data_IF_429500454587
#
_entry.id   IF_429500454587
#
_cell.length_a   1.000
_cell.length_b   1.000
_cell.length_c   1.000
_cell.angle_alpha   90.00
_cell.angle_beta   90.00
_cell.angle_gamma   90.00
#
_symmetry.space_group_name_H-M   'P 1'
#
loop_
_entity.id
_entity.type
_entity.pdbx_description
1 polymer ?
#
# COMPACT_ATOMS: atom_id res chain seq x y z
N UNK A 1 -23.90 12.41 3.49
CA UNK A 1 -22.98 12.55 2.45
C UNK A 1 -22.52 10.67 2.03
N UNK A 2 -22.63 10.53 1.05
CA UNK A 2 -21.71 9.21 0.67
C UNK A 2 -20.76 9.41 -0.40
N UNK A 3 -19.33 8.24 0.86
CA UNK A 3 -17.76 8.45 -0.16
C UNK A 3 -17.72 8.22 -1.04
N UNK A 4 -17.46 9.25 -1.80
CA UNK A 4 -16.85 9.26 -3.25
C UNK A 4 -15.86 8.10 -3.89
N UNK A 5 -14.93 7.61 -2.73
CA UNK A 5 -14.27 6.73 -3.64
C UNK A 5 -14.28 5.32 -3.14
N UNK A 6 -15.34 4.84 -2.46
CA UNK A 6 -15.84 4.05 -1.99
C UNK A 6 -15.58 3.01 -2.90
N UNK A 7 -16.23 2.96 -4.13
CA UNK A 7 -15.69 1.92 -4.96
C UNK A 7 -14.11 1.32 -5.56
N UNK A 8 -13.82 2.53 -5.92
CA UNK A 8 -12.45 2.59 -6.06
C UNK A 8 -11.21 1.80 -4.70
N UNK A 9 -11.77 2.45 -3.84
CA UNK A 9 -11.14 1.04 -2.40
C UNK A 9 -11.56 0.20 -2.54
N UNK A 10 -13.02 -0.27 -2.52
CA UNK A 10 -13.32 -1.54 -2.28
C UNK A 10 -12.53 -2.65 -3.48
N UNK A 11 -12.26 -1.90 -4.79
CA UNK A 11 -11.74 -2.49 -5.52
C UNK A 11 -10.80 -3.07 -5.66
N UNK A 12 -9.83 -1.95 -5.49
CA UNK A 12 -8.23 -1.66 -5.08
C UNK A 12 -8.01 -2.26 -3.72
N UNK A 13 -8.96 -2.60 -2.99
CA UNK A 13 -8.88 -3.51 -1.59
C UNK A 13 -8.92 -4.93 -1.97
N UNK A 14 -9.68 -5.70 -3.04
CA UNK A 14 -10.26 -6.84 -3.39
C UNK A 14 -8.78 -7.28 -4.04
N UNK A 15 -8.01 -6.43 -4.98
CA UNK A 15 -7.13 -6.52 -5.97
C UNK A 15 -5.72 -6.68 -4.95
N UNK A 16 -5.48 -5.72 -4.19
CA UNK A 16 -4.48 -6.26 -2.79
C UNK A 16 -4.44 -7.50 -2.54
N UNK A 17 -5.68 -7.84 -1.61
CA UNK A 17 -5.90 -9.29 -1.17
C UNK A 17 -5.31 -9.91 -2.36
N UNK A 18 -5.37 -10.25 -2.81
CA UNK A 18 -5.21 -11.17 -4.48
C UNK A 18 -3.95 -11.57 -4.95
N UNK A 19 -3.31 -9.74 -4.82
CA UNK A 19 -1.79 -9.72 -5.45
C UNK A 19 -0.68 -9.97 -3.97
N UNK A 20 -1.44 -9.68 -2.97
CA UNK A 20 -0.50 -9.54 -2.17
C UNK A 20 -0.15 -11.08 -1.67
N UNK A 21 -1.60 -11.98 -1.70
CA UNK A 21 -1.05 -13.38 -1.12
C UNK A 21 -0.48 -13.66 -2.76
N UNK A 22 -0.58 -13.30 -3.85
CA UNK A 22 0.31 -14.12 -4.83
C UNK A 22 1.60 -13.78 -4.49
N UNK A 23 2.40 -12.67 -4.29
CA UNK A 23 3.13 -11.72 -3.53
C UNK A 23 3.52 -13.29 -2.51
N UNK A 24 3.32 -13.31 -1.22
CA UNK A 24 3.79 -13.82 -0.14
C UNK A 24 4.10 -15.34 -0.59
N UNK A 25 2.91 -15.80 -1.71
CA UNK A 25 2.85 -17.26 -2.00
C UNK A 25 4.32 -17.52 -2.73
N UNK A 26 4.89 -16.31 -3.71
CA UNK A 26 6.09 -16.57 -4.40
C UNK A 26 6.98 -16.16 -3.69
N UNK A 27 6.95 -15.61 -2.54
CA UNK A 27 7.88 -15.28 -1.62
C UNK A 27 8.78 -16.72 -0.87
N UNK A 28 7.33 -17.28 -0.15
CA UNK A 28 7.70 -18.67 0.40
C UNK A 28 8.31 -19.83 -0.65
N UNK A 29 7.74 -19.55 -1.86
CA UNK A 29 8.62 -20.67 -3.29
C UNK A 29 9.72 -20.24 -3.11
N UNK A 30 10.24 -19.22 -3.54
CA UNK A 30 11.76 -18.50 -3.36
C UNK A 30 12.66 -18.75 -2.30
N UNK A 31 11.93 -18.96 -0.68
CA UNK A 31 12.39 -19.16 0.78
C UNK A 31 12.62 -20.79 0.44
N UNK A 32 12.06 -21.26 -0.12
CA UNK A 32 12.18 -22.79 -0.25
C UNK A 32 13.24 -23.50 -0.93
N UNK A 33 13.45 -22.47 -2.46
CA UNK A 33 13.97 -22.84 -3.27
C UNK A 33 15.62 -22.26 -2.55
N UNK A 34 15.59 -21.04 -1.53
CA UNK A 34 17.08 -20.75 -1.18
C UNK A 34 17.44 -22.03 -0.11
N UNK A 35 16.59 -22.56 0.72
CA UNK A 35 16.96 -23.14 1.61
C UNK A 35 17.38 -25.15 0.80
N UNK A 36 16.61 -24.83 -0.59
CA UNK A 36 17.30 -25.85 -1.80
C UNK A 36 19.00 -26.02 -2.02
N UNK A 37 18.94 -24.89 -2.30
CA UNK A 37 20.21 -24.63 -3.03
C UNK A 37 21.49 -24.22 -1.42
N UNK A 38 20.97 -24.38 -0.24
CA UNK A 38 21.71 -24.24 0.82
C UNK A 38 21.89 -26.28 1.04
N UNK A 39 21.12 -26.94 0.57
CA UNK A 39 21.42 -28.38 0.95
C UNK A 39 22.12 -29.05 -0.06
N UNK A 40 22.07 -28.50 -1.26
CA UNK A 40 22.72 -29.05 -2.57
C UNK A 40 24.32 -27.87 -3.04
N UNK A 41 24.46 -26.87 -2.24
CA UNK A 41 25.56 -26.19 -2.22
C UNK A 41 26.81 -26.22 -1.70
N UNK A 42 26.83 -28.30 -1.27
CA UNK A 42 28.35 -29.12 -1.83
C UNK A 42 28.27 -29.44 -2.85
N UNK A 43 27.43 -29.73 -3.44
CA UNK A 43 27.49 -30.09 -4.89
C UNK A 43 28.35 -29.46 -5.97
N UNK A 44 29.36 -29.82 -6.75
CA UNK A 44 30.39 -29.19 -7.59
C UNK A 44 29.47 -28.90 -8.78
N UNK A 45 28.68 -29.56 -9.26
CA UNK A 45 27.60 -28.71 -10.15
C UNK A 45 27.19 -27.35 -9.90
N UNK A 46 26.86 -27.14 -8.53
CA UNK A 46 25.87 -25.89 -8.19
C UNK A 46 27.50 -24.36 -7.94
N UNK A 47 28.28 -25.21 -7.26
CA UNK A 47 29.60 -24.23 -7.05
C UNK A 47 29.78 -23.72 -8.49
N UNK A 48 29.88 -24.84 -9.29
CA UNK A 48 30.19 -24.19 -10.62
C UNK A 48 29.66 -23.58 -11.54
N UNK A 49 28.26 -23.16 -11.24
CA UNK A 49 27.00 -22.64 -11.81
C UNK A 49 27.09 -21.31 -11.38
N UNK A 50 27.19 -21.14 -9.65
CA UNK A 50 27.37 -20.13 -9.02
C UNK A 50 28.54 -18.91 -9.80
N UNK A 51 29.96 -19.87 -9.39
CA UNK A 51 31.04 -19.23 -9.43
C UNK A 51 30.80 -18.92 -11.27
N UNK A 52 30.43 -18.94 -12.05
CA UNK A 52 30.46 -18.69 -13.72
C UNK A 52 29.49 -17.67 -13.81
N UNK A 53 28.38 -17.02 -12.74
CA UNK A 53 27.99 -16.18 -12.35
C UNK A 53 28.31 -14.83 -11.76
N UNK A 54 29.88 -15.44 -11.07
CA UNK A 54 30.39 -13.73 -10.50
C UNK A 54 29.97 -14.40 -9.12
N UNK A 55 29.29 -14.88 -8.40
CA UNK A 55 29.21 -15.12 -7.38
C UNK A 55 29.52 -16.41 -6.04
N UNK A 56 29.54 -16.23 -4.81
CA UNK A 56 29.75 -17.12 -4.03
C UNK A 56 28.36 -17.93 -4.07
N UNK A 57 28.38 -19.29 -3.80
CA UNK A 57 27.33 -20.13 -3.53
C UNK A 57 26.46 -19.19 -2.26
N UNK A 58 27.42 -19.11 -1.23
CA UNK A 58 26.90 -18.20 -0.10
C UNK A 58 25.95 -16.94 -0.22
N UNK A 59 26.67 -16.17 -0.77
CA UNK A 59 26.18 -14.81 -1.43
C UNK A 59 25.38 -14.94 -2.91
N UNK A 60 25.09 -15.87 -3.18
CA UNK A 60 23.84 -16.10 -4.01
C UNK A 60 22.39 -16.60 -2.99
N UNK A 61 22.78 -17.60 -2.40
CA UNK A 61 21.71 -18.26 -0.91
C UNK A 61 21.20 -17.01 -0.13
N UNK A 62 22.06 -16.05 0.57
CA UNK A 62 21.57 -15.01 1.35
C UNK A 62 20.89 -13.62 0.67
N UNK A 63 21.40 -13.83 -0.67
CA UNK A 63 20.80 -12.71 -1.83
C UNK A 63 19.02 -12.97 -1.88
N UNK A 64 18.80 -14.50 -2.50
CA UNK A 64 17.30 -15.13 -2.51
C UNK A 64 16.83 -15.23 -1.32
N UNK A 65 17.30 -15.50 -0.25
CA UNK A 65 16.72 -15.46 0.81
C UNK A 65 16.44 -13.97 1.19
N UNK A 66 16.81 -12.87 1.19
CA UNK A 66 16.89 -11.35 1.87
C UNK A 66 15.87 -10.94 0.87
N UNK A 67 15.79 -11.49 -0.36
CA UNK A 67 14.81 -11.53 -1.33
C UNK A 67 13.10 -11.78 -1.24
N UNK A 68 13.69 -13.10 -0.60
CA UNK A 68 12.53 -13.88 -0.41
C UNK A 68 11.87 -13.25 0.70
N UNK A 69 12.41 -12.99 2.22
CA UNK A 69 11.69 -12.18 3.20
C UNK A 69 10.88 -11.00 3.27
N UNK A 70 11.99 -10.27 1.96
CA UNK A 70 10.88 -8.90 1.08
C UNK A 70 10.06 -9.07 0.74
N UNK A 71 9.97 -9.93 -0.06
CA UNK A 71 8.78 -10.52 -0.73
C UNK A 71 7.53 -10.60 0.32
N UNK A 72 7.68 -11.51 1.39
CA UNK A 72 6.41 -12.34 2.37
C UNK A 72 6.54 -11.05 2.59
N UNK A 73 7.08 -10.03 3.66
CA UNK A 73 6.73 -9.22 4.24
C UNK A 73 5.67 -8.09 3.81
N UNK A 74 6.62 -7.47 2.50
CA UNK A 74 5.39 -6.75 1.53
C UNK A 74 4.30 -7.30 0.71
N UNK A 75 4.24 -8.87 0.45
CA UNK A 75 2.73 -9.56 0.14
C UNK A 75 1.80 -9.49 1.86
N UNK A 76 2.60 -9.43 2.92
CA UNK A 76 2.08 -9.79 4.09
C UNK A 76 1.24 -7.81 4.33
N UNK A 77 1.60 -6.98 4.37
CA UNK A 77 1.69 -5.35 4.33
C UNK A 77 0.25 -4.95 3.17
N UNK A 78 0.78 -5.64 1.93
CA UNK A 78 -0.13 -5.53 0.85
C UNK A 78 -1.73 -6.29 1.12
N UNK A 79 -1.60 -6.99 1.68
CA UNK A 79 -3.05 -7.88 2.03
C UNK A 79 -3.71 -7.37 3.28
N UNK A 80 -2.47 -6.79 4.02
CA UNK A 80 -3.62 -6.27 5.32
C UNK A 80 -3.88 -4.76 4.78
N UNK A 81 -3.56 -3.86 3.82
CA UNK A 81 -4.27 -2.47 3.62
C UNK A 81 -5.43 -3.37 2.54
N UNK A 82 -5.24 -4.46 1.73
CA UNK A 82 -6.70 -4.47 1.39
C UNK A 82 -7.81 -4.98 1.93
N UNK A 83 -7.29 -5.76 3.43
CA UNK A 83 -8.20 -5.77 4.08
C UNK A 83 -8.89 -4.17 4.46
N UNK A 84 -8.04 -3.69 5.29
CA UNK A 84 -8.42 -2.12 5.73
C UNK A 84 -8.90 -1.32 4.74
N UNK A 85 -8.34 -1.40 3.61
CA UNK A 85 -9.47 -1.15 2.46
C UNK A 85 -10.93 -0.97 1.86
N UNK A 86 -10.91 -2.37 2.08
CA UNK A 86 -12.32 -3.19 2.14
C UNK A 86 -13.19 -2.53 3.54
N UNK A 87 -12.59 -2.70 4.51
CA UNK A 87 -13.51 -2.54 6.15
C UNK A 87 -13.87 -0.71 6.23
N UNK A 88 -12.75 -0.12 5.69
CA UNK A 88 -13.14 1.44 5.74
C UNK A 88 -13.40 1.95 4.48
N UNK A 89 -13.60 0.90 3.28
CA UNK A 89 -13.94 1.97 2.66
C UNK A 89 -15.24 2.89 2.39
N UNK A 90 -16.64 2.86 3.55
CA UNK A 90 -17.49 3.48 3.73
C UNK A 90 -16.95 4.47 5.01
N UNK A 91 -16.15 4.21 5.47
CA UNK A 91 -15.44 5.47 6.79
C UNK A 91 -15.14 6.33 6.55
N UNK A 92 -15.70 7.43 6.32
CA UNK A 92 -14.92 8.72 5.34
C UNK A 92 -14.10 9.42 6.74
N UNK A 93 -14.53 9.19 7.83
CA UNK A 93 -13.37 9.58 9.21
C UNK A 93 -11.97 8.83 8.82
N UNK A 94 -12.10 7.75 8.48
CA UNK A 94 -10.68 7.11 8.38
C UNK A 94 -9.93 7.25 6.99
N UNK A 95 -10.51 8.24 6.14
CA UNK A 95 -9.72 8.29 4.68
C UNK A 95 -9.03 9.17 4.89
N UNK A 96 -8.52 9.65 5.28
CA UNK A 96 -6.62 10.53 5.97
C UNK A 96 -5.97 9.40 6.27
N UNK A 97 -5.98 8.37 7.69
CA UNK A 97 -5.40 7.34 8.00
C UNK A 97 -5.48 6.14 6.27
N UNK A 98 -6.20 5.94 5.70
CA UNK A 98 -6.23 5.15 4.42
C UNK A 98 -4.77 6.05 3.45
N UNK A 99 -5.22 7.17 2.99
CA UNK A 99 -4.18 7.79 2.28
C UNK A 99 -2.95 8.02 3.04
N UNK A 100 -2.41 8.07 3.68
CA UNK A 100 -1.26 7.83 4.85
C UNK A 100 -0.23 6.83 4.73
N UNK A 101 -1.52 5.50 4.89
CA UNK A 101 -0.99 4.31 4.49
C UNK A 101 -0.70 3.82 3.01
N UNK A 102 -1.59 4.34 2.22
CA UNK A 102 -0.87 3.97 0.76
C UNK A 102 0.20 4.54 0.02
N UNK A 103 0.81 6.12 1.05
CA UNK A 103 2.00 6.47 0.62
C UNK A 103 3.02 5.79 1.02
N UNK A 104 3.04 5.58 2.57
CA UNK A 104 3.65 4.07 2.92
C UNK A 104 4.43 3.06 2.20
N UNK A 105 3.28 2.35 1.62
CA UNK A 105 3.50 1.44 0.39
C UNK A 105 4.09 1.98 -0.75
N UNK A 106 3.70 2.84 -1.06
CA UNK A 106 4.13 3.18 -2.45
C UNK A 106 5.38 3.50 -2.15
N UNK A 107 5.84 4.33 -1.36
CA UNK A 107 7.38 4.44 -0.70
C UNK A 107 8.25 2.89 -0.72
N UNK A 108 7.72 2.26 0.07
CA UNK A 108 8.29 1.18 0.38
C UNK A 108 8.14 0.03 -0.68
N UNK A 109 7.45 0.07 -1.49
CA UNK A 109 7.71 -0.60 -3.18
C UNK A 109 8.73 0.00 -3.87
N UNK A 110 8.53 1.20 -3.94
CA UNK A 110 9.70 2.23 -4.56
C UNK A 110 11.20 1.50 -4.19
N UNK A 111 10.89 1.63 -3.08
CA UNK A 111 12.85 1.33 -2.16
C UNK A 111 13.28 -0.23 -2.58
N UNK A 112 12.12 -1.02 -2.87
CA UNK A 112 12.33 -2.91 -3.24
C UNK A 112 12.45 -2.94 -4.32
N UNK A 113 11.83 -1.83 -5.45
CA UNK A 113 11.98 -1.75 -6.61
C UNK A 113 13.53 -1.40 -6.92
N UNK A 114 14.21 -0.11 -6.23
CA UNK A 114 15.29 0.49 -6.52
C UNK A 114 16.58 -0.37 -5.79
N UNK A 115 16.13 -1.78 -4.77
CA UNK A 115 16.98 -3.24 -4.62
C UNK A 115 17.32 -3.97 -5.63
N UNK A 116 16.09 -4.33 -5.78
CA UNK A 116 15.84 -5.03 -7.36
C UNK A 116 16.20 -4.94 -8.34
N UNK A 117 16.45 -3.37 -9.07
CA UNK A 117 17.18 -3.16 -9.76
C UNK A 117 18.67 -3.12 -10.00
N UNK A 118 19.09 -2.77 -8.39
CA UNK A 118 20.65 -2.78 -8.17
C UNK A 118 21.43 -4.16 -7.95
N UNK A 119 20.24 -4.92 -8.00
CA UNK A 119 20.75 -6.64 -7.86
C UNK A 119 20.42 -7.02 -9.18
N UNK A 120 20.41 -6.42 -9.78
CA UNK A 120 19.89 -7.09 -11.32
C UNK A 120 18.69 -8.58 -11.04
N UNK A 121 17.46 -8.40 -10.37
CA UNK A 121 16.76 -9.38 -10.08
C UNK A 121 15.35 -9.05 -10.78
N UNK A 122 15.14 -10.23 -10.69
CA UNK A 122 14.12 -10.64 -11.82
C UNK A 122 12.48 -10.37 -11.23
N UNK A 123 12.56 -9.45 -9.75
CA UNK A 123 11.10 -9.49 -9.11
C UNK A 123 10.54 -7.79 -9.13
N UNK A 124 11.35 -7.21 -10.34
CA UNK A 124 11.17 -5.60 -10.84
C UNK A 124 9.48 -5.66 -10.76
N UNK A 125 8.77 -6.83 -11.62
CA UNK A 125 7.21 -6.62 -11.72
C UNK A 125 6.49 -6.99 -10.71
N UNK A 126 6.76 -7.26 -9.40
CA UNK A 126 5.64 -7.27 -8.24
C UNK A 126 5.66 -6.05 -7.81
N UNK A 127 7.12 -5.37 -7.77
CA UNK A 127 7.36 -4.34 -7.07
C UNK A 127 6.43 -2.74 -7.98
N UNK A 128 6.56 -2.92 -9.31
CA UNK A 128 6.03 -2.00 -10.13
C UNK A 128 4.93 -1.97 -9.40
N UNK A 129 3.79 -3.21 -9.90
CA UNK A 129 2.73 -3.24 -9.76
C UNK A 129 1.86 -2.96 -8.47
N UNK A 130 2.45 -3.37 -7.09
CA UNK A 130 2.66 -2.84 -5.99
C UNK A 130 2.09 -1.25 -5.80
N UNK A 131 3.28 -0.97 -6.82
CA UNK A 131 3.42 0.78 -6.76
C UNK A 131 2.00 1.61 -7.52
N UNK A 132 1.69 0.74 -8.43
CA UNK A 132 0.32 0.94 -9.37
C UNK A 132 -1.20 0.90 -8.54
N UNK A 133 -0.83 0.04 -7.38
CA UNK A 133 -2.22 -0.26 -6.77
C UNK A 133 -2.34 0.63 -5.32
N UNK A 134 -0.70 0.75 -4.93
CA UNK A 134 -0.83 1.58 -4.32
C UNK A 134 -1.28 3.21 -4.73
N UNK A 135 -1.12 3.89 -5.90
CA UNK A 135 -1.69 5.11 -6.51
C UNK A 135 -3.15 4.56 -6.43
N UNK A 136 -3.63 3.70 -7.32
CA UNK A 136 -5.42 3.40 -7.52
C UNK A 136 -5.75 3.65 -5.85
N UNK A 137 -5.02 3.34 -4.77
CA UNK A 137 -6.01 3.32 -3.31
C UNK A 137 -5.55 4.29 -3.01
N UNK A 138 -4.76 4.86 -3.03
CA UNK A 138 -4.52 6.92 -3.01
C UNK A 138 -5.63 7.60 -3.13
N UNK A 139 -5.62 7.31 -4.88
CA UNK A 139 -6.91 8.13 -5.24
C UNK A 139 -8.32 7.70 -4.89
N UNK A 140 -8.77 6.68 -4.41
CA UNK A 140 -9.77 6.29 -3.69
C UNK A 140 -9.55 7.01 -2.01
N UNK A 141 -8.88 6.67 -1.40
CA UNK A 141 -8.61 7.43 -0.50
C UNK A 141 -9.00 9.00 -0.44
N UNK A 142 -7.75 9.69 -1.13
CA UNK A 142 -8.05 11.19 -1.76
C UNK A 142 -9.11 11.57 -2.02
N UNK A 143 -10.43 10.67 -2.37
CA UNK A 143 -11.97 11.41 -3.08
C UNK A 143 -11.99 11.41 -1.45
N UNK A 144 -12.32 9.95 -0.56
CA UNK A 144 -13.04 10.22 0.46
C UNK A 144 -12.70 11.19 1.53
N UNK A 145 -11.21 11.84 1.29
CA UNK A 145 -10.86 13.02 2.15
C UNK A 145 -11.65 14.49 1.82
N UNK A 146 -11.14 14.59 0.26
CA UNK A 146 -11.90 15.78 -0.51
C UNK A 146 -13.47 15.37 0.10
N UNK A 147 -14.27 14.57 0.17
CA UNK A 147 -15.82 15.23 0.85
C UNK A 147 -15.62 15.19 2.40
N UNK A 148 -14.76 14.57 3.37
CA UNK A 148 -15.12 15.11 4.22
C UNK A 148 -14.81 16.66 4.60
N UNK A 149 -13.71 16.99 3.65
CA UNK A 149 -13.51 18.34 4.02
C UNK A 149 -14.76 19.24 3.49
N UNK A 150 -15.11 18.97 2.33
CA UNK A 150 -16.52 19.93 2.07
C UNK A 150 -17.82 19.67 2.96
N UNK A 151 -17.81 18.67 3.25
CA UNK A 151 -18.78 18.36 4.37
C UNK A 151 -18.75 19.40 5.25
N UNK A 152 -17.55 19.29 5.95
CA UNK A 152 -16.92 20.26 7.21
C UNK A 152 -17.19 22.17 6.66
N UNK A 153 -16.64 22.39 5.89
CA UNK A 153 -16.94 23.66 5.06
C UNK A 153 -18.39 23.59 4.77
N UNK A 154 -19.18 22.81 4.51
CA UNK A 154 -20.72 23.40 4.56
C UNK A 154 -21.11 23.06 5.89
N UNK A 155 -20.58 22.43 6.77
CA UNK A 155 -21.11 22.77 8.50
C UNK A 155 -20.86 24.12 8.96
N UNK A 156 -19.60 24.97 8.63
CA UNK A 156 -19.21 25.77 9.03
C UNK A 156 -19.46 27.37 8.56
N UNK A 157 -20.02 27.03 7.13
CA UNK A 157 -21.06 28.13 6.11
C UNK A 157 -22.54 27.92 7.10
N UNK A 158 -23.23 26.78 7.15
CA UNK A 158 -24.24 26.87 7.59
C UNK A 158 -24.33 27.82 9.56
N UNK A 159 -23.55 27.14 10.17
CA UNK A 159 -23.48 27.38 11.58
C UNK A 159 -23.09 29.36 11.41
N UNK A 160 -22.61 29.77 10.50
CA UNK A 160 -22.56 31.13 10.54
C UNK A 160 -23.60 31.75 9.35
N UNK A 161 -24.16 31.01 9.10
CA UNK A 161 -25.43 31.50 8.15
C UNK A 161 -26.31 31.68 9.74
N UNK A 162 -26.09 30.81 11.06
CA UNK A 162 -27.17 30.83 11.62
C UNK A 162 -27.01 31.81 12.88
N UNK A 163 -25.45 32.27 12.97
CA UNK A 163 -25.12 33.37 14.08
C UNK A 163 -25.18 34.74 13.63
N UNK A 164 -25.07 34.51 12.13
CA UNK A 164 -25.78 35.94 11.77
C UNK A 164 -27.33 36.45 11.89
N UNK A 165 -28.43 35.60 11.76
CA UNK A 165 -29.52 35.22 11.62
C UNK A 165 -29.81 35.77 12.85
N UNK A 166 -29.55 34.94 13.85
CA UNK A 166 -29.45 35.41 15.06
C UNK A 166 -28.66 36.61 15.96
N UNK A 167 -27.99 37.69 15.22
CA UNK A 167 -27.18 39.06 15.29
C UNK A 167 -28.58 39.58 14.76
N UNK A 168 -28.51 39.71 13.65
CA UNK A 168 -29.79 40.82 12.90
C UNK A 168 -31.25 40.50 13.80
N UNK A 169 -31.36 39.20 14.03
CA UNK A 169 -33.22 39.39 14.99
C UNK A 169 -32.64 39.78 16.20
N UNK A 170 -31.54 40.44 17.25
CA UNK A 170 -31.31 40.62 18.39
C UNK A 170 -31.26 42.55 18.09
N UNK A 171 -30.86 42.94 16.95
CA UNK A 171 -30.43 44.08 16.79
C UNK A 171 -32.01 44.92 16.24
N UNK A 172 -32.73 43.98 15.57
CA UNK A 172 -34.12 44.58 15.62
C UNK A 172 -35.27 44.08 16.52
N UNK A 173 -34.85 43.72 17.65
CA UNK A 173 -35.61 43.54 18.99
C UNK A 173 -34.94 44.36 20.11
N UNK A 174 -34.01 45.03 20.05
CA UNK A 174 -33.72 46.07 21.10
C UNK A 174 -33.88 47.28 20.03
N UNK A 175 -34.33 48.00 18.76
CA UNK A 175 -35.35 49.27 18.84
C UNK A 175 -36.47 49.55 18.52
N UNK A 176 -36.87 48.35 19.77
CA UNK A 176 -38.50 48.68 19.83
C UNK A 176 -38.87 48.78 21.46
#
# INVERSE_FOLDING_TARGET
>A
MEPKGKALLKGAGIIFLIWGILITIFGVVLFSTATMLQQLGDSHEIQQIATEGGLTMEGLVHTVNMMSVSLIANGACIVILGILGIIFCKSIGKARFLRFLSILVIVFSAVNLGMSILYGLTAMIPHMVSIVLGIVYFIGADRNVKTVNLALEDIDAEDAGILVEEVQKKETEEDV
#
